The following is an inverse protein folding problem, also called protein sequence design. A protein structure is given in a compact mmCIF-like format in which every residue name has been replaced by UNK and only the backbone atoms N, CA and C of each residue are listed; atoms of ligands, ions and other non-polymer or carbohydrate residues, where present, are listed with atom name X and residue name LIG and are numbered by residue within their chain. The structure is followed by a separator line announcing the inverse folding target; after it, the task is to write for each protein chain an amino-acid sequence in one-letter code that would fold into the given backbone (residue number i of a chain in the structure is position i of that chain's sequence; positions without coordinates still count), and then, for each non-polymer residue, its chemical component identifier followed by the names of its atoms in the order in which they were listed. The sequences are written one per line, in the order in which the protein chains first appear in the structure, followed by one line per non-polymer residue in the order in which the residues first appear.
data_IF_922638467209
#
_entry.id   IF_922638467209
#
_cell.length_a   1.000
_cell.length_b   1.000
_cell.length_c   1.000
_cell.angle_alpha   90.00
_cell.angle_beta   90.00
_cell.angle_gamma   90.00
#
_symmetry.space_group_name_H-M   'P 1'
#
loop_
_entity.id
_entity.type
_entity.pdbx_description
1 polymer ?
#
# COMPACT_ATOMS: atom_id res chain seq x y z
N UNK A 1 -38.14 -0.39 -39.07
CA UNK A 1 -36.87 0.53 -38.08
C UNK A 1 -36.64 -0.47 -37.30
N UNK A 2 -35.08 -0.63 -37.67
CA UNK A 2 -34.79 -1.19 -35.95
C UNK A 2 -34.54 -0.76 -34.82
N UNK A 3 -34.86 -0.84 -33.67
CA UNK A 3 -34.32 0.25 -32.81
C UNK A 3 -33.38 -0.50 -31.76
N UNK A 4 -32.25 -0.22 -31.80
CA UNK A 4 -31.41 -0.47 -30.87
C UNK A 4 -31.26 -0.48 -29.42
N UNK A 5 -31.04 -1.26 -27.78
CA UNK A 5 -31.31 0.07 -26.96
C UNK A 5 -29.99 -0.95 -26.27
N UNK A 6 -29.28 0.07 -25.11
CA UNK A 6 -28.17 -0.20 -24.39
C UNK A 6 -29.13 -0.76 -23.49
N UNK A 7 -28.16 -2.02 -22.88
CA UNK A 7 -28.91 -2.22 -21.17
C UNK A 7 -28.95 -1.12 -20.15
N UNK A 8 -29.99 -1.19 -19.06
CA UNK A 8 -29.59 -0.36 -17.88
C UNK A 8 -30.05 1.34 -18.36
N UNK A 9 -31.00 1.03 -19.40
CA UNK A 9 -32.15 2.38 -20.13
C UNK A 9 -33.54 2.30 -19.67
N UNK A 10 -33.84 3.20 -19.69
CA UNK A 10 -35.77 2.71 -19.81
C UNK A 10 -36.34 3.46 -21.07
N UNK A 11 -36.57 2.50 -21.31
CA UNK A 11 -37.42 2.81 -23.08
C UNK A 11 -38.72 3.61 -22.30
N UNK A 12 -38.91 4.93 -23.02
CA UNK A 12 -40.53 5.03 -22.89
C UNK A 12 -40.69 5.17 -24.49
N UNK A 13 -41.98 4.60 -24.47
CA UNK A 13 -42.63 4.83 -25.99
C UNK A 13 -44.15 5.87 -25.52
N UNK A 14 -44.84 6.21 -26.50
CA UNK A 14 -46.07 6.45 -26.32
C UNK A 14 -47.40 5.99 -27.53
N UNK A 15 -47.71 5.56 -27.49
CA UNK A 15 -49.10 4.33 -28.52
C UNK A 15 -50.47 5.71 -28.45
N UNK A 16 -50.65 5.91 -29.89
CA UNK A 16 -52.09 6.59 -30.29
C UNK A 16 -53.17 5.85 -30.84
N UNK A 17 -54.13 5.43 -30.61
CA UNK A 17 -55.19 4.24 -31.29
C UNK A 17 -56.11 5.96 -32.26
N UNK A 18 -56.12 5.84 -33.91
CA UNK A 18 -57.02 6.44 -34.59
C UNK A 18 -58.72 6.00 -34.17
N UNK A 19 -59.01 6.09 -33.06
CA UNK A 19 -60.48 6.00 -32.80
C UNK A 19 -60.86 7.05 -32.36
N UNK A 20 -62.56 7.33 -32.23
CA UNK A 20 -63.05 8.06 -31.77
C UNK A 20 -64.34 8.13 -31.65
N UNK A 21 -64.96 8.33 -30.53
CA UNK A 21 -64.53 9.50 -29.42
C UNK A 21 -63.55 8.78 -28.73
N UNK A 22 -62.23 9.41 -28.94
CA UNK A 22 -60.34 8.70 -27.90
C UNK A 22 -60.70 8.87 -26.88
N UNK A 23 -61.61 9.09 -26.11
CA UNK A 23 -61.56 9.48 -24.61
C UNK A 23 -61.93 8.45 -23.57
N UNK A 24 -61.78 6.75 -24.16
CA UNK A 24 -62.01 5.65 -23.79
C UNK A 24 -61.66 4.93 -24.07
N UNK A 25 -60.23 4.49 -24.44
CA UNK A 25 -59.35 3.36 -25.33
C UNK A 25 -58.60 2.94 -24.15
N UNK A 26 -59.01 1.68 -23.73
CA UNK A 26 -57.42 0.50 -23.38
C UNK A 26 -56.16 0.41 -23.82
N UNK A 27 -55.15 0.02 -23.70
CA UNK A 27 -54.24 -0.40 -23.79
C UNK A 27 -53.68 -1.12 -23.37
N UNK A 28 -52.93 -2.04 -24.32
CA UNK A 28 -52.30 -3.88 -23.88
C UNK A 28 -50.77 -3.64 -24.12
N UNK A 29 -50.37 -4.05 -23.40
CA UNK A 29 -48.67 -4.59 -23.84
C UNK A 29 -48.50 -5.46 -23.28
N UNK A 30 -47.46 -6.30 -24.32
CA UNK A 30 -46.66 -7.50 -23.74
C UNK A 30 -45.33 -7.46 -24.32
N UNK A 31 -44.58 -7.63 -23.53
CA UNK A 31 -42.92 -8.04 -24.04
C UNK A 31 -42.82 -9.06 -23.94
N UNK A 32 -42.65 -9.51 -26.03
CA UNK A 32 -41.95 -10.86 -25.91
C UNK A 32 -40.62 -10.91 -25.16
N UNK A 33 -40.20 -12.23 -24.52
CA UNK A 33 -39.48 -12.84 -23.56
C UNK A 33 -39.03 -14.06 -24.46
N UNK A 34 -40.01 -14.70 -24.93
CA UNK A 34 -39.68 -15.97 -25.17
C UNK A 34 -40.51 -17.19 -24.55
N UNK A 35 -40.91 -16.39 -23.19
CA UNK A 35 -41.20 -17.55 -22.34
C UNK A 35 -43.16 -16.82 -22.23
N UNK A 36 -43.80 -17.56 -21.53
CA UNK A 36 -45.73 -17.07 -21.93
C UNK A 36 -45.51 -15.93 -21.17
N UNK A 37 -46.02 -14.71 -21.08
CA UNK A 37 -45.90 -13.63 -20.51
C UNK A 37 -47.79 -13.29 -20.79
N UNK A 38 -47.89 -12.62 -19.84
CA UNK A 38 -49.53 -12.43 -20.21
C UNK A 38 -49.36 -10.67 -20.85
N UNK A 39 -50.55 -10.33 -21.39
CA UNK A 39 -50.91 -9.17 -21.17
C UNK A 39 -51.08 -7.93 -20.59
N UNK A 40 -50.44 -6.62 -20.02
CA UNK A 40 -50.27 -6.08 -19.42
C UNK A 40 -51.33 -4.61 -19.19
N UNK A 41 -52.51 -4.84 -18.49
CA UNK A 41 -53.22 -3.42 -18.87
C UNK A 41 -52.39 -2.46 -18.51
N UNK A 42 -52.65 -1.30 -19.37
CA UNK A 42 -52.54 0.39 -18.90
C UNK A 42 -53.13 1.06 -19.66
N UNK A 43 -54.26 1.95 -18.82
CA UNK A 43 -54.36 3.13 -18.53
C UNK A 43 -54.18 4.32 -19.05
N UNK A 44 -52.81 4.32 -19.68
CA UNK A 44 -51.72 5.77 -19.89
C UNK A 44 -51.34 4.87 -21.48
N UNK A 45 -51.34 5.61 -22.32
CA UNK A 45 -50.53 5.87 -23.41
C UNK A 45 -48.98 5.83 -23.11
N UNK A 46 -49.26 6.90 -22.64
CA UNK A 46 -47.34 7.10 -22.09
C UNK A 46 -46.87 6.41 -21.20
N UNK A 47 -45.53 5.48 -21.34
CA UNK A 47 -45.26 4.21 -20.77
C UNK A 47 -43.71 4.43 -20.71
N UNK A 48 -43.31 4.56 -19.82
CA UNK A 48 -41.79 4.19 -19.48
C UNK A 48 -41.76 3.16 -19.13
N UNK A 49 -40.98 1.84 -19.47
CA UNK A 49 -40.65 0.28 -19.44
C UNK A 49 -39.56 0.60 -18.48
N UNK A 50 -39.64 0.21 -17.10
CA UNK A 50 -38.44 0.40 -16.20
C UNK A 50 -37.63 -0.85 -16.39
N UNK A 51 -36.68 -0.48 -17.13
CA UNK A 51 -35.33 -1.80 -16.57
C UNK A 51 -35.67 -2.69 -17.64
N UNK A 52 -35.34 -2.07 -18.85
CA UNK A 52 -34.73 -3.68 -20.24
C UNK A 52 -33.70 -3.75 -19.65
N UNK A 53 -33.16 -4.66 -18.90
CA UNK A 53 -32.04 -5.46 -18.72
C UNK A 53 -31.96 -6.80 -19.33
N UNK A 54 -32.74 -7.36 -19.64
CA UNK A 54 -32.79 -8.55 -20.39
C UNK A 54 -32.78 -9.15 -21.53
N UNK A 55 -31.43 -10.00 -22.27
CA UNK A 55 -31.50 -9.86 -23.65
C UNK A 55 -31.83 -10.97 -24.53
N UNK A 56 -33.30 -11.37 -23.77
CA UNK A 56 -34.04 -12.27 -24.34
C UNK A 56 -35.45 -11.57 -24.86
N UNK A 57 -35.40 -10.18 -24.36
CA UNK A 57 -36.37 -9.54 -25.03
C UNK A 57 -36.31 -8.87 -26.56
N UNK A 58 -37.31 -10.27 -27.32
CA UNK A 58 -37.28 -10.08 -28.56
C UNK A 58 -38.30 -9.07 -29.44
N UNK A 59 -38.82 -8.56 -28.69
CA UNK A 59 -40.09 -7.01 -29.52
C UNK A 59 -41.18 -6.76 -28.26
N UNK A 60 -41.91 -6.13 -28.61
CA UNK A 60 -43.15 -5.31 -27.72
C UNK A 60 -43.84 -5.28 -29.07
N UNK A 61 -45.34 -6.14 -28.04
CA UNK A 61 -46.56 -5.93 -28.87
C UNK A 61 -47.54 -5.10 -28.06
N UNK A 62 -48.35 -4.19 -29.26
CA UNK A 62 -48.88 -3.11 -28.16
C UNK A 62 -50.19 -3.16 -28.78
N UNK A 63 -51.33 -3.73 -28.05
CA UNK A 63 -53.00 -3.56 -28.85
C UNK A 63 -53.81 -2.46 -27.76
N UNK A 64 -54.70 -2.18 -28.82
CA UNK A 64 -55.73 -1.38 -28.14
C UNK A 64 -57.22 -1.36 -28.09
N UNK A 65 -58.06 -1.07 -27.58
CA UNK A 65 -59.79 -0.99 -27.74
C UNK A 65 -60.53 -0.36 -27.21
N UNK A 66 -61.56 0.04 -27.59
CA UNK A 66 -62.57 1.15 -27.54
C UNK A 66 -63.42 0.20 -25.93
N UNK A 67 -63.47 1.14 -24.93
CA UNK A 67 -64.53 0.76 -23.81
C UNK A 67 -65.76 0.31 -23.85
N UNK A 68 -66.40 -0.50 -23.75
CA UNK A 68 -67.43 -0.89 -24.04
C UNK A 68 -67.97 -2.57 -25.05
N UNK A 69 -66.97 -3.41 -24.19
CA UNK A 69 -67.07 -4.37 -24.95
C UNK A 69 -66.54 -4.80 -26.29
N UNK A 70 -65.83 -3.66 -26.97
CA UNK A 70 -65.16 -4.05 -28.10
C UNK A 70 -64.30 -4.85 -28.05
N UNK A 71 -63.81 -5.40 -29.04
CA UNK A 71 -62.78 -6.43 -29.71
C UNK A 71 -61.17 -5.78 -29.41
N UNK A 72 -60.09 -6.54 -29.68
CA UNK A 72 -59.28 -6.10 -29.16
C UNK A 72 -58.62 -5.94 -30.36
N UNK A 73 -57.86 -4.40 -30.93
CA UNK A 73 -57.38 -4.46 -32.51
C UNK A 73 -55.96 -5.44 -32.47
N UNK A 74 -55.18 -5.60 -34.23
CA UNK A 74 -54.42 -6.73 -34.36
C UNK A 74 -53.25 -5.67 -33.59
N UNK A 75 -52.31 -6.83 -32.94
CA UNK A 75 -51.53 -6.28 -32.31
C UNK A 75 -50.38 -5.79 -33.07
N UNK A 76 -50.09 -4.84 -32.93
CA UNK A 76 -48.59 -4.00 -33.73
C UNK A 76 -47.70 -4.66 -32.47
N UNK A 77 -47.08 -4.90 -34.11
CA UNK A 77 -45.05 -5.64 -33.39
C UNK A 77 -43.96 -4.81 -33.48
N UNK A 78 -43.34 -4.83 -32.63
CA UNK A 78 -42.31 -3.61 -32.48
C UNK A 78 -40.96 -4.64 -32.30
N UNK A 79 -40.23 -5.03 -33.30
CA UNK A 79 -38.98 -6.24 -32.79
C UNK A 79 -37.94 -5.08 -32.34
N UNK A 80 -37.42 -5.89 -31.22
CA UNK A 80 -36.72 -5.15 -30.19
C UNK A 80 -35.35 -5.79 -30.00
N UNK A 81 -34.07 -5.35 -30.35
CA UNK A 81 -32.99 -5.56 -29.96
C UNK A 81 -31.84 -5.29 -28.88
N UNK A 82 -32.00 -6.05 -27.70
CA UNK A 82 -31.39 -5.44 -26.63
C UNK A 82 -29.73 -5.77 -26.46
N UNK A 83 -29.15 -4.66 -26.57
CA UNK A 83 -27.51 -5.08 -26.66
C UNK A 83 -26.71 -4.44 -25.15
N UNK A 84 -26.47 -6.08 -24.95
CA UNK A 84 -26.16 -6.18 -23.76
C UNK A 84 -24.55 -5.11 -23.73
N UNK A 85 -23.93 -4.63 -22.30
CA UNK A 85 -22.52 -4.06 -22.59
C UNK A 85 -22.00 -5.23 -22.68
N UNK A 86 -20.58 -4.65 -23.32
CA UNK A 86 -19.38 -5.98 -24.06
C UNK A 86 -19.07 -6.47 -22.81
N UNK A 87 -18.60 -6.02 -21.70
CA UNK A 87 -18.18 -6.95 -20.69
C UNK A 87 -19.21 -7.99 -20.13
N UNK A 88 -20.45 -7.98 -20.54
CA UNK A 88 -21.07 -9.22 -20.21
C UNK A 88 -21.16 -10.01 -20.91
N UNK A 89 -20.70 -10.25 -22.00
CA UNK A 89 -20.77 -11.11 -23.15
C UNK A 89 -20.16 -12.29 -22.54
N UNK A 90 -20.45 -13.55 -22.32
CA UNK A 90 -19.01 -14.51 -22.01
C UNK A 90 -17.81 -14.73 -22.70
N UNK A 91 -17.88 -14.44 -24.29
CA UNK A 91 -17.03 -14.48 -25.03
C UNK A 91 -15.78 -13.80 -24.30
N UNK A 92 -16.33 -12.86 -24.30
CA UNK A 92 -15.59 -11.54 -23.38
C UNK A 92 -14.75 -11.57 -22.16
N UNK A 93 -15.53 -12.10 -21.47
CA UNK A 93 -15.04 -12.57 -20.31
C UNK A 93 -13.95 -13.40 -19.88
N UNK A 94 -14.36 -14.70 -20.73
CA UNK A 94 -13.13 -15.93 -21.45
C UNK A 94 -12.33 -15.39 -22.14
N UNK A 95 -12.34 -14.32 -22.97
CA UNK A 95 -10.89 -13.16 -23.50
C UNK A 95 -9.73 -12.64 -22.51
N UNK A 96 -10.74 -11.95 -21.47
CA UNK A 96 -10.14 -11.42 -20.53
C UNK A 96 -9.42 -12.50 -19.29
N UNK A 97 -10.07 -13.35 -19.18
CA UNK A 97 -9.11 -14.49 -17.99
C UNK A 97 -8.04 -14.61 -18.76
N UNK A 98 -7.90 -15.02 -20.20
CA UNK A 98 -6.91 -16.04 -20.34
C UNK A 98 -5.99 -14.63 -20.51
N UNK A 99 -6.50 -13.33 -20.70
CA UNK A 99 -5.18 -12.86 -21.05
C UNK A 99 -4.35 -12.24 -19.55
N UNK A 100 -5.74 -11.63 -18.95
CA UNK A 100 -5.27 -12.13 -17.45
C UNK A 100 -4.12 -13.17 -17.21
N UNK A 101 -4.24 -14.06 -17.24
CA UNK A 101 -3.65 -15.04 -17.25
C UNK A 101 -2.42 -15.64 -17.75
N UNK A 102 -2.14 -14.98 -19.22
CA UNK A 102 -1.19 -15.01 -20.07
C UNK A 102 -0.16 -13.68 -18.97
N UNK A 103 -0.68 -12.30 -18.63
CA UNK A 103 -0.17 -11.50 -17.71
C UNK A 103 0.47 -11.88 -16.88
N UNK A 104 -0.30 -12.83 -15.78
CA UNK A 104 0.48 -13.28 -14.32
C UNK A 104 1.29 -14.47 -15.09
N UNK A 105 1.48 -15.17 -16.17
CA UNK A 105 2.65 -16.40 -16.36
C UNK A 105 3.80 -14.95 -16.56
N UNK A 106 3.66 -13.89 -17.60
CA UNK A 106 4.71 -12.98 -18.59
C UNK A 106 5.45 -12.64 -17.17
N UNK A 107 4.67 -12.20 -16.03
CA UNK A 107 5.07 -11.44 -15.08
C UNK A 107 5.81 -12.09 -13.83
N UNK A 108 5.50 -13.82 -13.81
CA UNK A 108 5.94 -14.45 -12.90
C UNK A 108 7.44 -15.21 -13.97
N UNK A 109 7.26 -15.17 -14.72
CA UNK A 109 8.41 -15.49 -15.89
C UNK A 109 9.33 -14.47 -16.18
N UNK A 110 9.25 -13.37 -15.73
CA UNK A 110 10.21 -11.91 -15.99
C UNK A 110 10.70 -12.01 -14.17
N UNK A 111 9.77 -12.17 -13.35
CA UNK A 111 10.61 -12.45 -12.52
C UNK A 111 11.20 -13.95 -11.95
N UNK A 112 11.01 -14.69 -11.95
CA UNK A 112 11.79 -15.31 -12.04
C UNK A 112 12.99 -15.65 -12.53
N UNK A 113 13.55 -14.82 -13.49
CA UNK A 113 15.04 -14.46 -14.37
C UNK A 113 15.37 -13.79 -13.74
N UNK A 114 15.30 -13.17 -13.10
CA UNK A 114 15.64 -12.36 -12.05
C UNK A 114 16.76 -12.58 -10.70
N UNK A 115 14.97 -13.40 -10.47
CA UNK A 115 15.61 -14.33 -8.92
C UNK A 115 16.64 -15.60 -9.59
N UNK A 116 16.73 -16.11 -10.84
CA UNK A 116 17.91 -17.01 -11.12
C UNK A 116 18.99 -16.29 -11.33
N UNK A 117 18.94 -14.96 -11.63
CA UNK A 117 20.11 -14.54 -12.05
C UNK A 117 21.05 -14.04 -10.69
N UNK A 118 20.32 -13.38 -9.60
CA UNK A 118 20.54 -13.28 -8.08
C UNK A 118 20.98 -14.80 -7.48
N UNK A 119 20.75 -16.10 -7.81
CA UNK A 119 20.99 -17.15 -7.41
C UNK A 119 22.55 -17.71 -8.10
N UNK A 120 22.46 -17.33 -9.26
CA UNK A 120 23.91 -17.65 -9.93
C UNK A 120 24.99 -16.38 -9.35
N UNK A 121 24.40 -15.26 -9.46
CA UNK A 121 25.74 -14.38 -9.01
C UNK A 121 25.60 -14.61 -7.14
N UNK A 122 25.16 -15.03 -6.59
CA UNK A 122 25.77 -15.74 -4.97
C UNK A 122 25.94 -17.02 -5.11
N UNK A 123 25.55 -18.35 -6.27
CA UNK A 123 27.08 -18.76 -6.12
C UNK A 123 27.80 -18.95 -6.58
N UNK A 124 28.02 -17.77 -7.89
CA UNK A 124 29.65 -17.04 -8.22
C UNK A 124 30.42 -16.44 -7.31
N UNK A 125 29.45 -15.74 -6.15
CA UNK A 125 30.76 -15.36 -5.03
C UNK A 125 30.71 -16.07 -3.94
N UNK A 126 29.91 -17.66 -3.63
CA UNK A 126 30.48 -18.44 -2.64
C UNK A 126 31.41 -19.77 -3.49
N UNK A 127 31.47 -19.83 -4.91
CA UNK A 127 32.53 -20.42 -5.37
C UNK A 127 33.60 -19.74 -5.75
N UNK A 128 33.63 -17.81 -5.94
CA UNK A 128 35.01 -17.31 -5.67
C UNK A 128 35.39 -17.18 -3.93
N UNK A 129 34.65 -17.39 -3.49
CA UNK A 129 35.01 -17.38 -1.89
C UNK A 129 35.39 -19.12 -1.31
N UNK A 130 35.12 -19.82 -1.63
CA UNK A 130 35.74 -21.22 -1.45
C UNK A 130 36.96 -21.74 -2.59
N UNK A 131 36.83 -21.46 -3.75
CA UNK A 131 38.59 -21.48 -4.29
C UNK A 131 39.56 -21.55 -3.51
N UNK A 132 40.10 -23.04 -3.52
CA UNK A 132 41.27 -23.13 -2.25
C UNK A 132 42.31 -22.23 -3.07
N UNK A 133 43.04 -21.49 -1.99
CA UNK A 133 43.97 -20.32 -1.97
C UNK A 133 45.17 -20.66 -2.70
N UNK A 134 45.31 -20.70 -3.94
CA UNK A 134 46.92 -20.42 -4.17
C UNK A 134 46.93 -19.54 -5.48
N UNK A 135 47.78 -18.39 -4.36
CA UNK A 135 48.36 -17.30 -5.28
C UNK A 135 47.68 -15.94 -5.57
N UNK A 136 46.91 -14.90 -4.99
CA UNK A 136 47.34 -12.97 -4.65
C UNK A 136 46.88 -12.32 -4.17
N UNK A 137 47.60 -11.41 -3.92
CA UNK A 137 47.36 -10.53 -2.34
C UNK A 137 46.20 -9.68 -2.86
N UNK A 138 45.45 -8.91 -1.36
CA UNK A 138 44.98 -8.13 -1.47
C UNK A 138 43.83 -7.84 -2.27
N UNK A 139 42.68 -8.26 -2.21
CA UNK A 139 41.36 -7.11 -2.48
C UNK A 139 40.26 -7.79 -1.27
N UNK A 140 39.76 -7.06 -0.32
CA UNK A 140 39.51 -7.07 1.67
C UNK A 140 37.82 -7.44 1.29
N UNK A 141 37.59 -8.38 1.38
CA UNK A 141 36.50 -9.04 2.29
C UNK A 141 36.96 -8.83 3.93
N UNK A 142 36.95 -7.37 4.18
CA UNK A 142 36.56 -7.45 5.79
C UNK A 142 35.58 -7.86 6.79
N UNK A 143 35.58 -9.09 6.66
CA UNK A 143 35.56 -9.85 8.11
C UNK A 143 36.25 -10.30 8.69
N UNK A 144 36.18 -8.62 9.47
CA UNK A 144 37.31 -8.53 10.64
C UNK A 144 36.48 -9.25 11.68
N UNK A 145 36.75 -10.45 12.03
CA UNK A 145 36.20 -11.12 13.76
C UNK A 145 37.79 -10.56 14.78
N UNK A 146 37.28 -9.65 15.63
CA UNK A 146 37.88 -9.14 16.37
C UNK A 146 38.75 -10.00 16.74
N UNK A 147 40.29 -9.49 16.39
CA UNK A 147 41.24 -9.83 17.37
C UNK A 147 41.34 -9.69 18.29
N UNK A 148 41.14 -10.72 19.55
CA UNK A 148 41.47 -10.39 21.00
C UNK A 148 42.26 -9.46 21.66
N UNK A 149 42.02 -8.54 21.76
CA UNK A 149 43.37 -7.38 21.75
C UNK A 149 43.45 -6.20 21.30
N UNK A 150 42.03 -6.08 20.39
CA UNK A 150 42.06 -4.28 19.72
C UNK A 150 41.98 -3.24 20.73
N UNK A 151 42.49 -2.14 20.66
CA UNK A 151 42.26 -0.52 20.77
C UNK A 151 40.68 -0.64 21.43
N UNK A 152 40.39 -0.10 22.40
CA UNK A 152 38.09 -0.16 22.17
C UNK A 152 38.28 1.25 21.63
N UNK A 153 39.10 2.03 20.68
CA UNK A 153 38.77 2.88 19.89
C UNK A 153 38.53 2.90 18.68
N UNK A 154 39.14 1.52 18.33
CA UNK A 154 39.21 1.01 16.80
C UNK A 154 37.93 -0.05 17.23
N UNK A 155 38.04 -0.70 17.76
CA UNK A 155 36.19 -1.02 17.71
C UNK A 155 35.08 -0.42 18.00
N UNK A 156 35.18 0.95 17.79
CA UNK A 156 34.01 1.75 18.06
C UNK A 156 33.91 2.29 16.16
N UNK A 157 34.91 2.34 16.10
CA UNK A 157 35.36 2.73 14.54
C UNK A 157 34.69 2.21 13.77
N UNK A 158 35.02 0.90 13.44
CA UNK A 158 35.03 -0.54 12.98
C UNK A 158 33.15 -0.70 13.44
N UNK A 159 33.14 -0.31 14.30
CA UNK A 159 31.03 -0.92 14.62
C UNK A 159 30.65 0.84 13.69
N UNK A 160 31.39 1.50 14.03
CA UNK A 160 30.43 3.14 13.30
C UNK A 160 30.74 3.02 11.93
N UNK A 161 31.64 2.47 11.11
CA UNK A 161 31.73 1.98 10.03
C UNK A 161 30.72 0.85 9.21
N UNK A 162 30.89 -0.22 10.03
CA UNK A 162 30.11 -0.95 9.37
C UNK A 162 28.40 -0.67 9.39
N UNK A 163 27.55 0.42 10.47
CA UNK A 163 26.69 0.93 10.46
C UNK A 163 26.53 1.62 9.67
N UNK A 164 26.87 2.18 8.62
CA UNK A 164 27.10 3.34 7.64
C UNK A 164 26.87 2.36 6.64
N UNK A 165 27.84 1.34 6.16
CA UNK A 165 27.86 0.43 5.29
C UNK A 165 26.83 -0.58 5.16
N UNK A 166 25.90 -1.25 6.82
CA UNK A 166 24.68 -1.48 6.19
C UNK A 166 23.57 -0.87 6.06
N UNK A 167 23.62 0.49 6.04
CA UNK A 167 22.77 1.39 6.29
C UNK A 167 22.84 1.69 4.55
N UNK A 168 23.72 2.29 3.93
CA UNK A 168 23.86 2.02 2.48
C UNK A 168 23.94 1.12 1.50
N UNK A 169 23.83 -0.04 2.15
CA UNK A 169 23.96 -1.23 0.79
C UNK A 169 22.85 -2.14 1.40
N UNK A 170 22.41 -2.18 2.37
CA UNK A 170 21.31 -2.77 2.65
C UNK A 170 19.83 -2.16 2.55
N UNK A 171 19.77 -0.73 2.78
CA UNK A 171 18.24 0.01 2.71
C UNK A 171 18.18 0.95 1.68
N UNK A 172 17.30 0.56 0.81
CA UNK A 172 16.88 1.01 -0.69
C UNK A 172 16.16 2.21 -0.68
N UNK A 173 15.60 3.28 -1.09
CA UNK A 173 14.44 3.70 -1.30
C UNK A 173 12.97 3.25 -1.69
N UNK A 174 12.72 1.66 -2.20
CA UNK A 174 11.77 1.18 -2.10
C UNK A 174 11.35 0.32 -1.26
N UNK A 175 12.37 -0.14 -0.06
CA UNK A 175 12.57 -0.85 0.92
C UNK A 175 10.59 -0.32 1.99
N UNK A 176 10.21 -1.21 2.30
CA UNK A 176 8.94 -1.14 2.99
C UNK A 176 9.36 -0.66 4.94
N UNK A 177 8.89 0.01 5.07
CA UNK A 177 8.91 1.07 6.65
C UNK A 177 9.77 -0.15 7.37
N UNK A 178 8.68 -1.09 7.74
CA UNK A 178 9.24 -2.39 8.39
C UNK A 178 10.38 -2.87 8.57
N UNK A 179 10.85 -3.12 7.06
CA UNK A 179 12.07 -4.23 6.97
C UNK A 179 12.97 -2.96 7.26
N UNK A 180 13.19 -2.05 6.59
CA UNK A 180 13.88 -1.08 6.91
C UNK A 180 14.58 -0.28 8.75
N UNK A 181 13.32 -0.04 9.53
CA UNK A 181 13.69 -0.87 10.71
C UNK A 181 14.43 -1.33 11.05
N UNK A 182 14.34 -2.89 10.72
CA UNK A 182 14.45 -3.99 10.89
C UNK A 182 16.38 -4.11 10.85
N UNK A 183 16.89 -3.93 9.74
CA UNK A 183 18.43 -3.66 9.19
C UNK A 183 18.54 -2.92 10.06
N UNK A 184 18.09 -1.73 10.19
CA UNK A 184 18.47 -0.51 10.58
C UNK A 184 18.75 -1.33 12.46
N UNK A 185 17.62 -1.24 13.21
CA UNK A 185 18.12 -2.05 14.27
C UNK A 185 19.08 -3.11 14.80
N UNK A 186 19.18 -3.94 13.70
CA UNK A 186 20.24 -4.64 13.63
C UNK A 186 21.65 -3.93 13.38
N UNK A 187 21.88 -3.36 12.65
CA UNK A 187 23.10 -2.36 12.29
C UNK A 187 23.39 -1.61 13.87
N UNK A 188 22.16 -1.22 14.42
CA UNK A 188 22.34 0.29 15.65
C UNK A 188 22.94 -0.78 16.82
N UNK A 189 22.29 -1.94 16.89
CA UNK A 189 22.58 -2.68 17.77
C UNK A 189 24.05 -3.33 17.78
N UNK A 190 25.03 -3.51 17.00
CA UNK A 190 26.09 -4.13 16.88
C UNK A 190 26.93 -2.73 17.65
N UNK A 191 26.34 -1.07 17.99
CA UNK A 191 27.30 -0.31 18.15
C UNK A 191 27.25 -0.84 19.77
N UNK A 192 28.52 -0.66 20.33
CA UNK A 192 29.10 -1.07 21.96
C UNK A 192 27.84 0.10 22.61
N UNK A 193 27.66 -0.73 23.62
CA UNK A 193 26.64 -0.21 24.70
C UNK A 193 25.46 0.28 24.29
N UNK A 194 25.33 -0.09 23.20
CA UNK A 194 23.82 0.11 22.79
C UNK A 194 22.63 -0.60 23.29
N UNK A 195 21.45 -0.36 23.91
CA UNK A 195 20.50 -1.11 24.52
C UNK A 195 18.86 -0.69 23.52
N UNK A 196 18.93 0.04 23.09
CA UNK A 196 17.54 0.39 22.30
C UNK A 196 17.98 1.31 21.48
N UNK A 197 17.17 1.06 20.19
CA UNK A 197 16.89 1.98 19.21
C UNK A 197 15.62 2.60 18.80
N UNK A 198 15.47 3.69 18.74
CA UNK A 198 13.75 4.09 18.44
C UNK A 198 14.22 5.49 16.88
N UNK A 199 12.95 5.31 16.28
CA UNK A 199 12.40 6.37 15.38
C UNK A 199 11.35 6.85 15.24
N UNK A 200 11.01 8.45 15.95
CA UNK A 200 9.93 8.78 16.16
C UNK A 200 9.67 10.06 15.21
N UNK A 201 8.29 9.86 15.02
CA UNK A 201 8.00 10.68 13.69
C UNK A 201 6.62 11.49 14.10
N UNK A 202 7.02 12.75 13.71
CA UNK A 202 5.13 13.73 14.11
C UNK A 202 4.46 13.20 12.54
N UNK A 203 3.29 12.87 13.38
CA UNK A 203 2.03 13.02 12.39
C UNK A 203 0.81 14.36 13.05
N UNK A 204 1.55 15.21 12.15
CA UNK A 204 0.70 16.99 12.10
C UNK A 204 -0.70 16.77 12.29
N UNK A 205 -1.20 15.73 11.58
CA UNK A 205 -3.18 15.58 11.56
C UNK A 205 -3.37 15.42 13.04
N UNK A 206 -2.95 14.34 13.50
CA UNK A 206 -3.03 14.02 14.86
C UNK A 206 -2.33 14.46 16.10
N UNK A 207 -1.50 15.34 16.10
CA UNK A 207 -0.90 15.92 17.10
C UNK A 207 0.02 14.91 18.04
N UNK A 208 0.24 13.96 17.12
CA UNK A 208 0.85 12.49 18.09
C UNK A 208 2.43 12.09 17.41
N UNK A 209 3.19 11.94 18.45
CA UNK A 209 4.61 11.28 17.75
C UNK A 209 4.14 9.67 17.89
N UNK A 210 4.60 8.90 16.53
CA UNK A 210 4.74 7.77 16.58
C UNK A 210 6.11 7.04 16.63
N UNK A 211 6.16 6.21 17.70
CA UNK A 211 7.58 5.78 17.73
C UNK A 211 7.63 4.32 17.80
N UNK A 212 8.51 3.81 16.66
CA UNK A 212 8.31 2.96 16.33
C UNK A 212 10.57 2.31 16.42
N UNK A 213 10.17 1.32 17.30
CA UNK A 213 11.73 0.83 17.82
C UNK A 213 11.93 -0.36 18.51
N UNK A 214 13.21 -0.92 18.92
CA UNK A 214 13.48 -2.16 19.11
C UNK A 214 14.13 -1.94 20.53
N UNK A 215 14.29 -2.49 21.50
CA UNK A 215 14.91 -2.75 22.51
C UNK A 215 15.23 -4.40 22.87
N UNK A 216 16.47 -4.44 23.51
CA UNK A 216 16.75 -5.70 23.58
C UNK A 216 16.46 -6.03 24.99
N UNK A 217 15.93 -5.68 26.09
CA UNK A 217 14.97 -6.56 27.02
C UNK A 217 13.62 -6.90 26.45
N UNK A 218 13.15 -6.64 25.46
CA UNK A 218 11.86 -6.80 24.72
C UNK A 218 12.09 -7.85 23.11
N UNK A 219 13.02 -8.01 23.30
CA UNK A 219 13.74 -8.47 22.05
C UNK A 219 12.51 -8.29 20.68
N UNK A 220 11.75 -7.42 20.77
CA UNK A 220 10.54 -7.14 20.09
C UNK A 220 10.37 -6.22 19.21
N UNK A 221 9.96 -5.53 18.00
CA UNK A 221 9.62 -4.30 17.95
C UNK A 221 8.29 -3.95 18.20
N UNK A 222 8.54 -2.81 19.25
CA UNK A 222 7.39 -2.11 19.26
C UNK A 222 6.82 -1.09 18.51
N UNK A 223 5.83 -0.09 18.53
CA UNK A 223 4.91 0.80 18.15
C UNK A 223 4.57 1.52 19.89
N UNK A 224 5.07 2.43 19.80
CA UNK A 224 3.95 3.72 20.51
C UNK A 224 3.61 4.99 20.26
N UNK A 225 2.60 5.45 20.33
CA UNK A 225 2.51 7.11 20.58
C UNK A 225 2.46 7.46 21.95
N UNK A 226 3.29 8.43 21.54
CA UNK A 226 3.13 9.59 22.36
C UNK A 226 2.47 11.08 21.88
N UNK A 227 1.68 11.59 23.16
CA UNK A 227 1.11 12.87 22.93
C UNK A 227 2.00 14.44 22.62
N UNK A 228 2.02 15.09 21.48
CA UNK A 228 2.95 15.96 21.40
C UNK A 228 3.01 16.87 22.53
N UNK A 229 1.66 17.27 23.06
CA UNK A 229 1.45 18.42 24.41
C UNK A 229 2.46 17.48 25.49
N UNK A 230 3.24 16.55 25.65
CA UNK A 230 4.06 15.96 27.28
C UNK A 230 4.82 17.02 26.96
N UNK A 231 5.03 17.53 28.04
CA UNK A 231 6.31 18.29 28.36
C UNK A 231 7.47 17.43 28.42
N UNK A 232 7.60 16.42 28.99
CA UNK A 232 8.53 15.77 29.00
C UNK A 232 9.41 14.70 27.79
N UNK A 233 8.37 14.78 26.30
CA UNK A 233 8.72 13.95 25.44
C UNK A 233 10.39 14.29 24.75
N UNK A 234 11.45 12.85 25.18
CA UNK A 234 12.31 13.40 24.48
C UNK A 234 12.30 13.65 22.76
N UNK A 235 11.53 13.10 21.87
CA UNK A 235 11.41 13.39 20.56
C UNK A 235 10.78 14.70 20.52
N UNK A 236 10.02 14.61 21.32
CA UNK A 236 9.37 16.63 21.04
C UNK A 236 10.33 17.38 20.84
N UNK A 237 11.33 17.14 22.11
CA UNK A 237 12.91 18.31 22.22
C UNK A 237 13.62 17.64 20.78
N UNK A 238 13.79 16.35 20.64
CA UNK A 238 14.58 16.60 18.83
C UNK A 238 13.97 16.85 17.93
N UNK A 239 12.56 16.53 18.00
CA UNK A 239 11.93 17.55 16.46
C UNK A 239 12.00 18.67 16.77
N UNK A 240 11.93 19.36 17.72
CA UNK A 240 12.16 21.02 18.13
C UNK A 240 13.31 21.46 17.71
N UNK A 241 14.28 20.48 17.72
CA UNK A 241 15.76 21.09 17.76
C UNK A 241 15.85 21.13 16.07
N UNK A 242 16.80 22.30 15.46
CA UNK A 242 17.10 22.76 14.38
C UNK A 242 17.93 21.70 13.90
N UNK A 243 17.76 21.55 12.37
CA UNK A 243 18.43 20.73 11.27
C UNK A 243 19.38 20.53 11.65
N UNK A 244 20.47 19.25 11.71
CA UNK A 244 21.66 19.50 12.58
C UNK A 244 22.34 19.19 13.94
N UNK A 245 21.31 20.03 14.74
CA UNK A 245 21.60 19.83 15.99
C UNK A 245 21.42 18.69 17.20
N UNK A 246 22.57 17.31 16.79
CA UNK A 246 22.94 16.82 17.81
C UNK A 246 22.75 16.69 19.54
N UNK A 247 21.20 16.66 20.10
CA UNK A 247 21.12 16.51 21.01
C UNK A 247 21.62 15.27 21.91
N UNK A 248 22.66 15.75 23.24
CA UNK A 248 23.67 14.54 23.88
C UNK A 248 23.57 14.94 24.82
N UNK A 249 22.58 13.74 26.01
CA UNK A 249 22.09 13.85 27.52
C UNK A 249 22.92 12.32 28.14
N UNK A 250 23.35 12.95 29.12
CA UNK A 250 22.98 11.85 30.54
C UNK A 250 22.03 12.19 30.77
N UNK A 251 21.10 11.47 30.64
CA UNK A 251 19.56 11.45 31.31
C UNK A 251 19.61 11.57 33.23
N UNK A 252 19.14 13.17 33.17
CA UNK A 252 19.66 13.30 34.72
C UNK A 252 18.44 12.34 35.62
N UNK A 253 17.11 12.43 34.96
CA UNK A 253 16.14 12.25 35.28
C UNK A 253 15.21 11.01 34.96
N UNK A 254 15.23 9.74 36.10
CA UNK A 254 14.62 8.75 35.61
C UNK A 254 12.90 8.39 35.35
N UNK A 255 13.12 9.72 35.62
CA UNK A 255 11.08 10.22 36.06
C UNK A 255 11.06 10.00 34.56
N UNK A 256 11.21 10.78 33.61
CA UNK A 256 11.32 11.10 32.10
C UNK A 256 10.88 9.99 31.47
N UNK A 257 12.04 8.44 31.73
CA UNK A 257 11.48 7.35 31.60
C UNK A 257 10.82 6.36 32.08
N UNK A 258 10.04 6.93 33.21
CA UNK A 258 8.88 6.12 33.82
C UNK A 258 8.08 4.82 33.65
N UNK A 259 8.00 5.16 31.73
CA UNK A 259 7.30 4.00 31.26
C UNK A 259 8.18 3.17 30.67
N UNK A 260 9.56 3.22 30.76
CA UNK A 260 10.28 1.96 30.23
C UNK A 260 11.00 1.08 31.31
N UNK A 261 10.81 0.02 30.83
CA UNK A 261 11.22 -1.24 31.93
C UNK A 261 12.79 -1.20 31.87
N UNK A 262 13.60 -0.92 31.32
CA UNK A 262 15.02 -0.68 31.04
C UNK A 262 15.63 1.09 31.33
N UNK A 263 16.81 0.24 32.24
CA UNK A 263 17.68 1.69 33.09
C UNK A 263 18.74 2.19 31.92
N UNK A 264 18.66 3.34 31.03
CA UNK A 264 19.14 3.88 30.44
C UNK A 264 20.43 5.30 31.21
N UNK A 265 21.45 5.20 30.50
CA UNK A 265 22.60 6.06 31.44
C UNK A 265 22.53 7.25 30.23
N UNK A 266 22.44 7.16 29.01
CA UNK A 266 22.75 7.76 27.78
C UNK A 266 21.49 7.69 26.72
N UNK A 267 21.44 9.22 26.22
CA UNK A 267 20.47 9.30 24.58
C UNK A 267 21.70 10.17 23.86
N UNK A 268 21.58 9.45 22.61
CA UNK A 268 22.17 10.38 21.22
C UNK A 268 20.56 10.63 20.66
N UNK A 269 20.02 12.09 20.29
CA UNK A 269 18.92 12.15 19.58
C UNK A 269 19.35 12.81 18.30
N UNK A 270 19.11 12.17 16.90
CA UNK A 270 19.61 13.00 15.61
C UNK A 270 18.41 13.24 14.98
N UNK A 271 17.68 14.55 15.08
CA UNK A 271 16.47 14.81 13.92
C UNK A 271 17.08 14.98 12.51
N UNK A 272 15.80 14.89 11.90
CA UNK A 272 15.73 14.28 10.58
C UNK A 272 14.71 14.67 9.66
N UNK A 273 14.58 15.14 8.58
CA UNK A 273 13.36 15.09 7.86
C UNK A 273 12.97 14.07 7.18
N UNK A 274 11.82 13.41 7.26
CA UNK A 274 11.22 11.91 6.86
C UNK A 274 10.31 12.11 5.47
N UNK A 275 10.89 11.96 4.21
CA UNK A 275 10.05 12.62 2.98
C UNK A 275 10.37 14.48 3.30
N UNK A 276 9.68 15.11 1.92
CA UNK A 276 9.55 16.25 1.61
C UNK A 276 8.76 17.35 2.98
N UNK A 277 8.31 16.56 4.24
CA UNK A 277 7.27 17.68 5.09
C UNK A 277 7.36 16.93 6.44
N UNK A 278 7.70 15.32 6.99
CA UNK A 278 8.08 14.93 8.23
C UNK A 278 8.99 14.98 9.39
N UNK A 279 8.87 15.84 10.19
CA UNK A 279 10.02 15.87 11.17
C UNK A 279 10.24 14.46 12.05
N UNK A 280 11.56 13.97 11.88
CA UNK A 280 11.93 12.62 12.35
C UNK A 280 12.90 12.93 13.47
N UNK A 281 13.15 12.24 14.59
CA UNK A 281 14.15 11.71 14.74
C UNK A 281 14.50 10.45 15.31
N UNK A 282 15.96 10.27 15.44
CA UNK A 282 16.71 8.95 15.72
C UNK A 282 17.21 9.00 17.36
N UNK A 283 16.60 7.97 17.76
CA UNK A 283 16.76 7.84 19.49
C UNK A 283 17.60 6.99 19.53
N UNK A 284 18.81 6.86 19.85
CA UNK A 284 19.85 5.57 20.11
C UNK A 284 20.29 5.77 22.24
N UNK A 285 19.69 4.44 22.92
CA UNK A 285 19.73 4.70 23.70
C UNK A 285 20.91 3.98 24.38
N UNK A 286 21.63 3.86 25.74
CA UNK A 286 22.70 3.16 26.02
C UNK A 286 22.95 2.86 27.84
N UNK A 287 23.05 1.47 27.72
CA UNK A 287 24.10 1.62 29.58
C UNK A 287 25.31 2.16 29.67
N UNK A 288 26.12 2.39 28.72
CA UNK A 288 27.28 3.84 29.04
C UNK A 288 26.97 4.87 28.53
N UNK A 289 27.91 5.92 28.69
CA UNK A 289 27.61 6.95 28.17
C UNK A 289 28.45 7.12 26.25
N UNK A 290 27.36 7.06 25.41
CA UNK A 290 27.55 6.79 24.05
C UNK A 290 28.47 8.20 23.63
N UNK A 291 28.58 8.99 24.10
CA UNK A 291 29.35 10.19 23.69
C UNK A 291 30.50 10.30 22.54
N UNK A 292 30.70 9.16 21.94
CA UNK A 292 32.01 8.85 21.16
C UNK A 292 31.62 9.72 19.91
N UNK A 293 32.27 10.57 19.51
CA UNK A 293 32.42 11.45 18.24
C UNK A 293 32.57 10.30 17.15
N UNK A 294 32.94 9.25 17.26
CA UNK A 294 32.57 8.21 15.87
C UNK A 294 31.33 8.00 15.82
N UNK A 295 30.74 7.54 16.79
CA UNK A 295 29.36 6.91 16.43
C UNK A 295 28.35 7.66 16.04
N UNK A 296 28.42 9.27 17.23
CA UNK A 296 27.76 10.45 16.55
C UNK A 296 27.49 10.80 15.44
N UNK A 297 28.88 10.64 14.07
CA UNK A 297 29.04 11.04 13.28
C UNK A 297 28.32 10.08 12.15
N UNK A 298 28.66 8.96 12.52
CA UNK A 298 28.04 7.52 12.32
C UNK A 298 26.59 7.81 12.05
N UNK A 299 25.60 8.12 13.14
CA UNK A 299 24.00 8.11 13.41
C UNK A 299 23.50 9.49 12.56
N UNK A 300 24.59 10.36 12.70
CA UNK A 300 24.05 11.73 12.11
C UNK A 300 24.59 11.08 10.45
N UNK A 301 24.99 10.50 9.80
CA UNK A 301 25.41 10.16 8.76
C UNK A 301 23.97 9.31 7.92
N UNK A 302 23.61 8.19 8.91
CA UNK A 302 22.05 7.29 8.96
C UNK A 302 21.30 8.14 8.75
N UNK A 303 21.06 9.45 9.34
CA UNK A 303 19.70 10.30 9.79
C UNK A 303 19.95 11.02 7.92
N UNK A 304 20.54 11.62 7.90
CA UNK A 304 20.95 12.24 6.26
C UNK A 304 21.13 11.46 5.20
N UNK A 305 21.39 10.23 5.28
CA UNK A 305 20.95 9.13 4.48
C UNK A 305 19.24 8.61 4.33
N UNK A 306 18.64 8.37 5.48
CA UNK A 306 17.43 8.53 5.59
C UNK A 306 16.73 9.50 5.29
N UNK A 307 17.26 10.82 5.14
CA UNK A 307 16.32 12.10 4.62
C UNK A 307 16.85 11.93 2.61
N UNK A 308 17.38 11.14 2.33
CA UNK A 308 18.07 11.65 1.17
C UNK A 308 16.81 10.22 0.13
N UNK A 309 16.48 8.93 0.78
CA UNK A 309 15.98 7.91 0.27
C UNK A 309 14.48 7.89 0.10
N UNK A 310 14.28 9.49 1.22
CA UNK A 310 12.54 9.57 1.36
C UNK A 310 12.16 10.55 1.15
#
# INVERSE_FOLDING_TARGET
SSHSLTSGKNLAFSSISLTYPGNRTLYQYWIDRGEDTDWIDTDNPDRTLIEIDDPDIQGLKIRARKAGGHAWSDPLEIPLIVQLPWYKRKTNIFLLSILGVSLLALFWRSNNKRFRRQITDLESLLHAKNAPPDKEENKGEILYEPSAGSDPQNELLTASMHLIYTVTNHIDAGMKWDHMLEQLSIATMKLPHTVAFEIGTLRKKSNKIIIDGYAHSKQVFYNREESWSEPLSIFKHGIKAQKGEIIKGNIPNQDILSKWTGKFNSVILVPFLLGRKRYAAIAIYGDEKLQNEHVLKAIQSVANYLELIH
#
